data_IF_166226275930
#
_entry.id   IF_166226275930
#
_cell.length_a   1.000
_cell.length_b   1.000
_cell.length_c   1.000
_cell.angle_alpha   90.00
_cell.angle_beta   90.00
_cell.angle_gamma   90.00
#
_symmetry.space_group_name_H-M   'P 1'
#
loop_
_entity.id
_entity.type
_entity.pdbx_description
1 polymer ?
#
# COMPACT_ATOMS: atom_id res chain seq x y z
N UNK A 1 6.29 2.29 4.09
CA UNK A 1 5.41 3.61 3.33
C UNK A 1 6.44 4.52 3.12
N UNK A 2 6.99 4.90 3.84
CA UNK A 2 7.61 6.56 3.75
C UNK A 2 8.99 5.83 2.48
N UNK A 3 10.09 5.41 2.48
CA UNK A 3 10.76 5.10 1.31
C UNK A 3 10.08 5.04 0.18
N UNK A 4 8.64 4.07 0.10
CA UNK A 4 8.38 4.23 -1.45
C UNK A 4 7.24 5.57 -1.47
N UNK A 5 7.55 6.48 -0.81
CA UNK A 5 6.82 7.84 -1.27
C UNK A 5 7.66 9.03 -1.60
N UNK A 6 9.28 8.29 -1.18
CA UNK A 6 10.03 9.42 -1.75
C UNK A 6 10.74 9.17 -2.79
N UNK A 7 10.22 7.69 -3.53
CA UNK A 7 10.82 7.05 -4.86
C UNK A 7 9.60 7.21 -5.37
N UNK A 8 8.94 7.32 -5.60
CA UNK A 8 7.09 7.86 -6.04
C UNK A 8 7.10 9.41 -5.74
N UNK A 9 7.76 10.57 -5.17
CA UNK A 9 7.11 11.41 -5.36
C UNK A 9 7.32 12.29 -6.69
N UNK A 10 7.37 12.09 -7.97
CA UNK A 10 7.06 12.77 -9.12
C UNK A 10 5.73 12.49 -9.91
N UNK A 11 5.22 10.66 -9.12
CA UNK A 11 3.50 10.55 -9.38
C UNK A 11 2.71 11.15 -8.50
N UNK A 12 3.06 11.65 -7.11
CA UNK A 12 2.01 12.49 -6.31
C UNK A 12 1.39 13.74 -6.60
N UNK A 13 0.22 13.94 -6.50
CA UNK A 13 -0.46 15.66 -6.66
C UNK A 13 -0.87 16.20 -5.77
N UNK A 14 -1.22 14.74 -4.52
CA UNK A 14 -1.32 15.82 -2.86
C UNK A 14 -0.29 15.59 -1.99
N UNK A 15 -0.41 16.30 -1.11
CA UNK A 15 0.58 16.93 -0.53
C UNK A 15 0.97 15.81 0.34
N UNK A 16 2.29 15.77 1.06
CA UNK A 16 2.78 14.67 2.14
C UNK A 16 4.03 15.51 2.73
N UNK A 17 3.79 14.45 3.49
CA UNK A 17 5.56 15.63 4.52
C UNK A 17 6.42 14.13 5.18
N UNK A 18 7.64 14.39 5.48
CA UNK A 18 8.30 13.15 6.29
C UNK A 18 9.44 13.67 7.16
N UNK A 19 9.60 13.11 7.91
CA UNK A 19 10.47 14.00 9.25
C UNK A 19 11.78 13.27 8.88
N UNK A 20 12.99 13.94 8.41
CA UNK A 20 13.97 13.62 8.49
C UNK A 20 15.02 13.79 10.02
N UNK A 21 15.69 13.11 10.69
CA UNK A 21 16.60 13.56 11.80
C UNK A 21 17.57 12.81 11.83
N UNK A 22 18.76 13.75 12.59
CA UNK A 22 19.93 12.92 12.45
C UNK A 22 20.72 13.42 13.73
N UNK A 23 20.94 11.57 13.97
CA UNK A 23 21.79 11.55 15.30
C UNK A 23 23.50 11.08 15.20
N UNK A 24 24.18 11.78 15.54
CA UNK A 24 25.52 11.60 15.33
C UNK A 24 25.32 10.91 13.24
N UNK A 25 25.77 9.72 12.77
CA UNK A 25 26.31 9.82 11.68
C UNK A 25 25.07 9.01 11.39
N UNK A 26 23.99 8.85 12.29
CA UNK A 26 22.60 8.12 11.08
C UNK A 26 21.25 8.91 10.95
N UNK A 27 21.11 9.13 9.50
CA UNK A 27 19.82 9.43 9.35
C UNK A 27 18.42 8.86 9.45
N UNK A 28 17.26 9.19 10.08
CA UNK A 28 16.16 8.68 10.50
C UNK A 28 15.15 9.43 9.21
N UNK A 29 14.74 8.45 8.78
CA UNK A 29 13.16 8.92 8.16
C UNK A 29 11.89 8.75 9.03
N UNK A 30 11.08 9.54 9.45
CA UNK A 30 9.98 9.37 10.37
C UNK A 30 8.86 9.86 9.45
N UNK A 31 7.65 9.40 10.19
CA UNK A 31 6.15 9.89 9.61
C UNK A 31 5.40 10.86 11.04
N UNK A 32 4.56 12.19 10.76
CA UNK A 32 4.48 12.64 11.60
C UNK A 32 3.43 12.09 12.15
N UNK A 33 3.17 12.01 13.97
CA UNK A 33 1.98 11.81 14.35
C UNK A 33 1.20 12.16 14.10
N UNK A 34 -0.17 12.19 13.21
CA UNK A 34 -1.18 13.11 12.93
C UNK A 34 -2.47 13.35 14.25
N UNK A 35 -2.34 12.38 14.87
CA UNK A 35 -3.37 12.00 15.72
C UNK A 35 -4.76 11.66 14.95
N UNK A 36 -4.80 11.26 14.05
CA UNK A 36 -6.38 11.00 12.44
C UNK A 36 -5.67 9.56 12.24
N UNK A 37 -6.93 9.81 11.00
CA UNK A 37 -7.19 8.46 10.66
C UNK A 37 -6.09 8.19 9.59
N UNK A 38 -5.42 8.68 9.24
CA UNK A 38 -4.25 8.15 8.11
C UNK A 38 -3.22 9.41 8.07
N UNK A 39 -1.53 9.19 8.05
CA UNK A 39 -0.92 10.36 7.52
C UNK A 39 -0.77 10.06 6.26
N UNK A 40 -0.72 11.14 5.38
CA UNK A 40 -0.35 11.20 4.10
C UNK A 40 0.38 10.51 3.59
N UNK A 41 1.45 10.11 3.50
CA UNK A 41 2.41 8.80 3.58
C UNK A 41 1.72 7.55 3.74
N UNK A 42 0.97 7.05 4.52
CA UNK A 42 0.12 5.99 4.45
C UNK A 42 -1.23 5.82 3.76
N UNK A 43 -1.61 7.26 3.65
CA UNK A 43 -3.14 7.25 2.86
C UNK A 43 -3.05 6.67 1.70
N UNK A 44 -4.09 5.57 1.90
CA UNK A 44 -3.85 4.83 0.50
C UNK A 44 -5.16 6.07 -0.68
N UNK A 45 -4.94 6.71 -0.97
CA UNK A 45 -5.46 7.98 -1.97
C UNK A 45 -6.60 7.32 -3.26
N UNK A 46 -7.43 8.03 -3.67
CA UNK A 46 -8.34 7.43 -4.29
C UNK A 46 -8.57 8.09 -5.71
N UNK A 47 -8.37 7.84 -6.93
CA UNK A 47 -8.39 8.81 -7.66
C UNK A 47 -7.38 9.83 -7.83
N UNK A 48 -6.38 9.90 -7.14
CA UNK A 48 -5.42 11.23 -7.31
C UNK A 48 -5.02 11.80 -8.42
N UNK A 49 -4.50 11.00 -9.09
CA UNK A 49 -4.06 11.69 -10.82
C UNK A 49 -5.03 11.27 -11.71
N UNK A 50 -6.36 11.35 -11.22
CA UNK A 50 -7.20 11.42 -12.41
C UNK A 50 -7.69 12.73 -12.53
N UNK A 51 -7.93 12.90 -13.98
CA UNK A 51 -7.97 14.49 -14.54
C UNK A 51 -9.14 14.92 -13.82
N UNK A 52 -10.34 13.56 -13.27
CA UNK A 52 -11.30 14.43 -12.69
C UNK A 52 -11.28 13.79 -11.34
N UNK A 53 -10.56 13.99 -10.28
CA UNK A 53 -10.10 13.94 -9.11
C UNK A 53 -10.89 14.08 -7.77
N UNK A 54 -11.27 13.41 -7.42
CA UNK A 54 -12.13 13.74 -5.88
C UNK A 54 -12.01 15.36 -5.21
N UNK A 55 -12.88 16.23 -5.35
CA UNK A 55 -12.89 17.44 -5.01
C UNK A 55 -13.83 18.20 -4.17
N UNK A 56 -14.84 17.25 -3.55
CA UNK A 56 -15.78 17.52 -2.58
C UNK A 56 -15.07 18.54 -1.77
N UNK A 57 -15.86 19.65 -1.49
CA UNK A 57 -15.69 20.67 -0.60
C UNK A 57 -16.48 20.36 1.11
N UNK A 58 -17.70 19.63 0.90
CA UNK A 58 -18.47 18.96 1.83
C UNK A 58 -17.71 17.95 2.35
N UNK A 59 -17.20 18.10 3.80
CA UNK A 59 -16.13 16.92 4.76
C UNK A 59 -17.02 15.73 4.78
N UNK A 60 -18.25 16.19 4.81
CA UNK A 60 -20.03 14.78 5.23
C UNK A 60 -20.19 14.07 4.25
N UNK A 61 -19.75 14.59 3.06
CA UNK A 61 -19.90 13.61 1.18
C UNK A 61 -19.06 12.54 1.59
N UNK A 62 -19.59 11.37 1.13
CA UNK A 62 -19.11 9.92 1.14
C UNK A 62 -17.71 10.25 0.35
N UNK A 63 -17.84 10.99 -0.87
CA UNK A 63 -17.21 10.98 -1.69
C UNK A 63 -15.95 12.35 -1.57
N UNK A 64 -15.85 12.79 -0.42
CA UNK A 64 -14.46 13.21 -0.06
C UNK A 64 -13.52 12.70 0.14
N UNK A 65 -12.06 13.09 -0.27
CA UNK A 65 -10.96 12.25 -1.07
C UNK A 65 -10.50 11.74 0.40
N UNK A 66 -10.86 12.69 1.62
CA UNK A 66 -10.41 11.36 3.03
C UNK A 66 -11.30 10.63 3.44
N UNK A 67 -12.71 10.33 3.32
CA UNK A 67 -13.56 9.36 3.59
C UNK A 67 -13.06 8.04 2.44
N UNK A 68 -13.13 8.68 1.36
CA UNK A 68 -12.73 7.55 0.28
C UNK A 68 -11.07 6.77 0.69
N UNK A 69 -10.11 7.43 1.03
CA UNK A 69 -8.96 6.97 1.59
C UNK A 69 -9.62 6.26 2.83
N UNK A 70 -10.06 6.74 3.60
CA UNK A 70 -10.34 5.45 4.95
C UNK A 70 -11.00 4.82 4.34
N UNK A 71 -12.34 5.07 3.24
CA UNK A 71 -13.00 3.61 2.79
C UNK A 71 -11.64 2.19 2.77
N UNK A 72 -10.80 2.66 1.37
CA UNK A 72 -9.85 2.44 1.02
C UNK A 72 -8.98 1.52 1.71
N UNK A 73 -8.59 1.80 2.79
CA UNK A 73 -7.72 1.82 3.76
C UNK A 73 -8.56 0.52 4.83
N UNK A 74 -9.78 0.81 4.77
CA UNK A 74 -10.29 -0.53 5.67
C UNK A 74 -10.55 -1.88 4.28
N UNK A 75 -10.94 -1.52 2.69
CA UNK A 75 -10.91 -2.24 1.73
C UNK A 75 -9.96 -3.23 1.59
N UNK A 76 -8.85 -2.71 2.06
CA UNK A 76 -7.52 -2.95 1.62
C UNK A 76 -6.85 -3.64 3.24
N UNK A 77 -7.29 -3.65 4.27
CA UNK A 77 -7.24 -4.44 5.74
C UNK A 77 -8.20 -5.21 5.72
N UNK A 78 -9.45 -5.67 5.00
CA UNK A 78 -9.77 -6.64 5.04
C UNK A 78 -9.36 -7.69 4.15
N UNK A 79 -9.71 -7.21 3.10
CA UNK A 79 -9.15 -7.63 1.95
C UNK A 79 -7.38 -8.41 2.35
N UNK A 80 -6.96 -8.16 2.55
CA UNK A 80 -5.25 -8.98 3.06
C UNK A 80 -5.89 -9.94 4.04
N UNK A 81 -6.63 -10.43 4.68
CA UNK A 81 -7.02 -10.61 5.54
C UNK A 81 -8.22 -11.57 5.21
N UNK A 82 -9.01 -11.72 4.25
CA UNK A 82 -9.82 -12.44 4.16
C UNK A 82 -9.07 -13.65 2.93
N UNK A 83 -8.43 -13.16 1.90
CA UNK A 83 -7.81 -13.71 1.20
C UNK A 83 -6.73 -14.85 1.58
N UNK A 84 -6.29 -14.82 2.86
CA UNK A 84 -5.47 -15.78 3.66
C UNK A 84 -6.04 -16.79 4.13
N UNK A 85 -5.93 -17.86 4.14
CA UNK A 85 -6.15 -19.10 4.92
C UNK A 85 -5.75 -19.10 6.43
N UNK A 86 -7.17 -19.07 7.14
CA UNK A 86 -6.87 -18.91 8.62
C UNK A 86 -7.18 -19.97 9.41
N UNK A 87 -7.38 -21.56 8.70
CA UNK A 87 -7.48 -22.72 9.67
C UNK A 87 -6.22 -23.24 9.38
N UNK A 88 -5.19 -23.21 9.07
CA UNK A 88 -3.93 -23.58 8.76
C UNK A 88 -2.70 -22.82 9.62
N UNK A 89 -1.76 -23.79 9.91
CA UNK A 89 -0.55 -22.69 10.57
C UNK A 89 0.25 -21.99 9.50
N UNK A 90 0.48 -20.96 10.34
CA UNK A 90 0.79 -19.46 9.61
C UNK A 90 2.22 -19.68 9.43
N UNK A 91 2.64 -19.15 8.39
CA UNK A 91 4.33 -19.25 7.70
C UNK A 91 5.18 -18.54 9.24
N UNK A 92 5.88 -18.70 9.78
CA UNK A 92 7.19 -17.87 10.73
C UNK A 92 8.03 -17.84 10.30
N UNK A 93 8.54 -16.91 10.54
CA UNK A 93 10.23 -15.87 9.79
C UNK A 93 11.29 -16.87 11.12
N UNK A 94 12.36 -16.83 11.55
CA UNK A 94 13.10 -16.72 11.96
C UNK A 94 13.17 -16.43 13.57
N UNK A 95 12.47 -14.93 13.89
CA UNK A 95 12.02 -14.52 14.42
C UNK A 95 10.83 -13.99 14.69
N UNK A 96 9.62 -15.43 15.56
CA UNK A 96 8.26 -15.25 15.30
C UNK A 96 7.48 -13.97 15.99
N UNK A 97 7.92 -13.23 17.02
CA UNK A 97 7.70 -12.58 17.45
C UNK A 97 7.36 -10.99 17.02
N UNK A 98 6.54 -10.38 16.57
CA UNK A 98 7.12 -8.98 15.66
C UNK A 98 7.35 -7.92 17.24
N UNK A 99 8.33 -6.80 16.64
CA UNK A 99 9.38 -6.12 18.01
C UNK A 99 8.45 -5.13 18.43
N UNK A 100 7.15 -4.98 17.87
CA UNK A 100 6.18 -3.69 18.55
C UNK A 100 4.74 -4.78 18.84
N UNK A 101 4.97 -5.76 19.72
CA UNK A 101 4.09 -6.65 19.98
C UNK A 101 3.79 -6.31 21.29
N UNK A 102 3.32 -5.81 22.08
CA UNK A 102 3.26 -5.43 23.85
C UNK A 102 2.75 -6.75 24.37
N UNK A 103 2.76 -7.71 24.09
CA UNK A 103 2.51 -8.61 24.55
C UNK A 103 0.63 -9.42 24.33
N UNK A 104 -0.10 -8.62 23.44
CA UNK A 104 -1.52 -9.05 23.29
C UNK A 104 -1.04 -9.51 22.01
N UNK A 105 -1.27 -11.17 22.26
CA UNK A 105 -0.77 -12.28 21.59
C UNK A 105 -2.71 -12.86 20.64
N UNK A 106 -3.29 -12.40 20.53
CA UNK A 106 -4.63 -12.17 20.07
C UNK A 106 -4.96 -11.40 18.92
N UNK A 107 -3.91 -10.12 18.66
CA UNK A 107 -4.03 -9.42 17.72
C UNK A 107 -3.68 -10.39 16.43
N UNK A 108 -4.41 -10.65 15.12
CA UNK A 108 -4.69 -11.01 13.78
C UNK A 108 -3.92 -9.74 12.84
N UNK A 109 -2.68 -10.51 13.20
CA UNK A 109 -1.60 -9.93 12.37
C UNK A 109 -1.31 -10.33 11.67
N UNK A 110 -2.33 -10.25 10.56
CA UNK A 110 -1.05 -11.65 8.88
C UNK A 110 -0.33 -10.19 7.99
N UNK A 111 0.70 -9.97 8.74
CA UNK A 111 2.12 -9.44 8.45
C UNK A 111 3.68 -9.58 8.89
N UNK A 112 4.15 -10.03 8.20
CA UNK A 112 5.66 -10.59 8.17
C UNK A 112 6.68 -9.17 8.31
N UNK A 113 7.33 -9.06 8.96
CA UNK A 113 8.53 -7.77 8.39
C UNK A 113 10.06 -8.46 8.28
N UNK A 114 10.51 -7.69 7.44
CA UNK A 114 11.66 -8.46 6.82
C UNK A 114 12.83 -7.00 6.70
N UNK A 115 13.68 -6.90 8.09
CA UNK A 115 14.56 -5.79 7.39
C UNK A 115 15.78 -6.07 6.83
N UNK A 116 15.76 -5.11 5.95
CA UNK A 116 17.18 -5.24 4.58
C UNK A 116 18.02 -4.33 4.57
N UNK A 117 19.43 -4.44 4.40
CA UNK A 117 20.12 -3.57 3.62
C UNK A 117 20.82 -3.32 2.20
N UNK A 118 20.90 -2.00 2.10
CA UNK A 118 21.66 -1.75 0.58
C UNK A 118 22.86 -1.27 1.24
N UNK A 119 23.85 -1.53 -0.30
CA UNK A 119 24.75 -0.56 -0.17
C UNK A 119 24.29 0.38 -1.33
N UNK A 120 24.48 1.76 -0.74
CA UNK A 120 24.32 2.93 -1.83
C UNK A 120 25.63 3.48 -2.27
N UNK A 121 26.23 3.08 -1.98
CA UNK A 121 27.88 3.40 -2.80
C UNK A 121 28.87 3.98 -1.34
N UNK A 122 29.60 5.47 -2.14
CA UNK A 122 30.51 6.17 -1.05
C UNK A 122 30.60 7.15 -1.52
N UNK A 123 30.17 8.14 -0.60
CA UNK A 123 30.43 9.71 -0.20
C UNK A 123 31.54 10.23 -0.90
N UNK A 124 31.97 11.21 -1.28
CA UNK A 124 32.99 11.79 -1.59
C UNK A 124 33.74 11.47 -0.80
N UNK A 125 34.23 11.95 0.70
CA UNK A 125 34.69 11.21 1.97
C UNK A 125 35.09 10.01 1.87
N UNK A 126 34.71 9.17 1.20
CA UNK A 126 34.92 7.95 1.58
C UNK A 126 34.31 7.26 2.12
N UNK A 127 33.11 7.52 2.82
CA UNK A 127 32.11 7.09 3.54
C UNK A 127 31.09 6.05 2.90
N UNK A 128 30.64 4.89 3.39
CA UNK A 128 29.83 4.21 2.81
C UNK A 128 28.36 4.71 3.31
N UNK A 129 27.86 4.93 2.32
CA UNK A 129 25.96 5.28 2.35
C UNK A 129 25.41 3.76 2.55
N UNK A 130 24.58 3.36 3.76
CA UNK A 130 24.11 2.17 3.99
C UNK A 130 22.92 2.63 3.85
N UNK A 131 21.69 2.16 3.71
CA UNK A 131 20.03 2.10 3.81
C UNK A 131 20.05 0.96 4.58
N UNK A 132 19.21 0.71 5.78
CA UNK A 132 18.36 -0.45 6.13
C UNK A 132 16.84 0.49 6.37
N UNK A 133 15.95 -0.85 5.68
CA UNK A 133 15.04 -1.00 5.63
C UNK A 133 14.08 -1.32 5.75
N UNK A 134 12.70 -1.24 6.88
CA UNK A 134 11.83 -2.48 7.17
C UNK A 134 10.91 -2.57 6.03
N UNK A 135 10.72 -3.96 5.58
CA UNK A 135 9.64 -4.00 4.72
C UNK A 135 9.12 -5.18 4.97
N UNK A 136 7.80 -5.73 4.49
CA UNK A 136 6.54 -6.13 4.75
C UNK A 136 5.93 -7.49 3.80
N UNK A 137 5.83 -8.29 4.05
CA UNK A 137 4.84 -9.25 3.53
C UNK A 137 3.70 -9.73 3.96
N UNK A 138 3.06 -9.44 2.77
CA UNK A 138 0.95 -9.83 3.52
C UNK A 138 1.00 -10.97 3.58
N UNK A 139 1.33 -12.27 2.89
CA UNK A 139 1.16 -13.85 3.21
C UNK A 139 2.31 -14.80 1.89
N UNK A 140 1.99 -15.89 1.86
CA UNK A 140 2.63 -16.75 1.09
C UNK A 140 1.57 -17.67 0.44
N UNK A 141 2.26 -18.19 -0.54
CA UNK A 141 2.01 -19.10 -1.90
C UNK A 141 2.65 -20.90 -1.60
N UNK A 142 2.49 -21.45 -1.98
CA UNK A 142 3.52 -22.83 -2.64
C UNK A 142 3.32 -22.68 -4.20
N UNK A 143 4.84 -22.38 -4.48
CA UNK A 143 4.86 -22.76 -6.22
C UNK A 143 4.72 -23.54 -6.72
N UNK A 144 5.06 -23.66 -8.19
CA UNK A 144 4.96 -24.93 -8.80
C UNK A 144 5.70 -26.17 -8.37
N UNK A 145 7.15 -26.10 -7.32
CA UNK A 145 7.77 -27.23 -7.08
C UNK A 145 7.72 -27.32 -5.91
N UNK A 146 6.53 -26.69 -5.27
CA UNK A 146 6.55 -26.58 -3.80
C UNK A 146 7.61 -25.68 -2.85
N UNK A 147 8.22 -24.95 -3.70
CA UNK A 147 8.91 -23.56 -3.26
C UNK A 147 7.48 -22.67 -2.28
N UNK A 148 8.25 -22.11 -1.15
CA UNK A 148 7.47 -20.96 -0.53
C UNK A 148 7.63 -19.70 -1.21
N UNK A 149 6.78 -18.98 -2.38
CA UNK A 149 6.94 -17.85 -2.54
C UNK A 149 6.31 -16.78 -1.68
N UNK A 150 6.70 -15.59 -1.30
CA UNK A 150 6.29 -14.71 -0.71
C UNK A 150 5.41 -13.89 -1.78
N UNK A 151 4.51 -13.17 -0.96
CA UNK A 151 3.31 -12.11 -1.86
C UNK A 151 3.27 -10.59 -1.08
N UNK A 152 3.54 -9.87 -1.74
CA UNK A 152 2.40 -8.65 -1.32
C UNK A 152 0.87 -8.71 -2.10
N UNK A 153 -0.05 -8.52 -1.16
CA UNK A 153 -1.27 -8.17 -1.52
C UNK A 153 -1.99 -6.58 -1.51
N UNK A 154 -2.41 -6.48 -2.33
CA UNK A 154 -2.95 -4.81 -2.36
C UNK A 154 -4.45 -5.32 -2.97
N UNK A 155 -5.27 -3.96 -2.56
CA UNK A 155 -6.81 -3.91 -3.33
C UNK A 155 -6.77 -2.42 -3.86
N UNK A 156 -7.40 -2.92 -4.78
CA UNK A 156 -8.32 -1.34 -5.52
C UNK A 156 -9.26 -1.38 -5.33
N UNK A 157 -9.90 -0.17 -5.05
CA UNK A 157 -11.15 -0.16 -4.58
C UNK A 157 -11.79 0.61 -5.68
N UNK A 158 -13.19 0.12 -6.22
CA UNK A 158 -14.80 0.91 -7.48
C UNK A 158 -15.13 1.91 -6.35
N UNK A 159 -14.92 3.12 -6.55
CA UNK A 159 -16.33 3.76 -6.19
C UNK A 159 -17.41 4.06 -6.86
N UNK A 160 -17.47 5.12 -7.40
CA UNK A 160 -18.40 5.56 -8.22
C UNK A 160 -17.85 5.84 -9.42
N UNK A 161 -18.11 4.60 -10.85
CA UNK A 161 -17.36 4.54 -11.59
C UNK A 161 -17.84 5.95 -13.19
N UNK A 162 -18.68 6.76 -12.32
CA UNK A 162 -19.25 7.56 -13.07
C UNK A 162 -18.47 9.13 -13.26
N UNK A 163 -18.38 8.99 -12.07
CA UNK A 163 -17.73 10.15 -11.28
C UNK A 163 -16.11 10.05 -11.43
N UNK A 164 -15.63 9.15 -11.41
CA UNK A 164 -14.02 8.33 -11.58
C UNK A 164 -12.99 8.65 -12.44
N UNK A 165 -14.18 9.35 -13.81
CA UNK A 165 -14.12 8.77 -15.33
C UNK A 165 -13.30 7.60 -15.49
N UNK A 166 -14.22 6.28 -15.28
CA UNK A 166 -13.94 5.13 -14.46
C UNK A 166 -14.84 4.45 -15.95
N UNK A 167 -13.94 2.88 -15.69
CA UNK A 167 -15.00 1.92 -16.37
C UNK A 167 -15.48 1.04 -15.69
N UNK A 168 -16.87 1.26 -16.03
CA UNK A 168 -17.73 0.10 -14.90
C UNK A 168 -17.04 -1.58 -14.78
N UNK A 169 -16.22 -1.70 -13.67
CA UNK A 169 -16.16 -3.09 -13.23
C UNK A 169 -16.65 -4.14 -13.62
N UNK A 170 -18.15 -4.21 -13.37
CA UNK A 170 -18.87 -5.42 -13.45
C UNK A 170 -19.22 -5.52 -14.78
N UNK A 171 -19.53 -4.62 -15.80
CA UNK A 171 -19.61 -5.30 -17.06
C UNK A 171 -18.24 -5.16 -18.22
N UNK A 172 -16.87 -4.97 -17.69
CA UNK A 172 -15.47 -4.66 -18.37
C UNK A 172 -14.72 -5.70 -17.55
N UNK A 173 -15.02 -6.38 -16.30
CA UNK A 173 -13.14 -7.21 -15.67
C UNK A 173 -13.62 -8.70 -16.85
N UNK A 174 -14.66 -9.00 -17.01
CA UNK A 174 -14.34 -10.14 -18.11
C UNK A 174 -14.33 -10.12 -19.85
N UNK A 175 -14.34 -8.95 -20.38
CA UNK A 175 -13.66 -9.07 -21.62
C UNK A 175 -12.87 -7.96 -21.40
N UNK A 176 -12.41 -7.05 -20.77
CA UNK A 176 -11.92 -5.66 -21.17
C UNK A 176 -10.70 -5.40 -19.64
N UNK A 177 -10.32 -6.63 -19.35
CA UNK A 177 -9.19 -6.82 -17.99
C UNK A 177 -8.34 -4.91 -18.07
N UNK A 178 -7.59 -5.37 -19.06
CA UNK A 178 -6.09 -4.60 -19.79
C UNK A 178 -6.74 -3.07 -19.33
N UNK A 179 -8.27 -2.48 -19.84
CA UNK A 179 -9.16 -1.40 -19.74
C UNK A 179 -9.00 -0.54 -18.28
N UNK A 180 -9.43 -1.54 -17.80
CA UNK A 180 -10.02 -1.87 -16.52
C UNK A 180 -8.31 -1.25 -15.93
N UNK A 181 -7.51 -2.30 -15.76
CA UNK A 181 -6.03 -1.67 -15.21
C UNK A 181 -5.60 -0.69 -15.58
N UNK A 182 -5.65 -0.33 -17.10
CA UNK A 182 -5.22 1.22 -17.68
C UNK A 182 -5.51 1.73 -17.03
N UNK A 183 -6.94 2.10 -17.01
CA UNK A 183 -7.24 2.96 -16.40
C UNK A 183 -7.44 3.30 -14.82
N UNK A 184 -7.32 1.84 -13.81
CA UNK A 184 -6.69 2.47 -12.45
C UNK A 184 -4.99 2.76 -12.66
N UNK A 185 -4.41 2.87 -13.38
CA UNK A 185 -3.19 2.83 -13.66
C UNK A 185 -2.48 4.40 -13.58
N UNK A 186 -3.77 4.88 -14.39
CA UNK A 186 -3.90 6.25 -15.10
C UNK A 186 -4.76 6.97 -13.46
N UNK A 187 -5.50 6.60 -12.90
CA UNK A 187 -6.14 7.20 -11.77
C UNK A 187 -5.83 7.30 -10.61
N UNK A 188 -4.69 5.80 -10.15
CA UNK A 188 -4.38 6.32 -9.22
C UNK A 188 -2.40 5.27 -9.19
N UNK A 189 -2.17 6.47 -9.91
CA UNK A 189 -0.42 6.08 -10.30
C UNK A 189 0.39 6.13 -9.27
N UNK A 190 0.01 6.76 -8.43
CA UNK A 190 1.19 7.45 -7.50
C UNK A 190 0.71 6.30 -6.10
N UNK A 191 -0.31 5.59 -6.33
CA UNK A 191 -0.49 4.87 -4.99
C UNK A 191 -0.01 3.42 -5.67
N UNK A 192 -0.50 2.93 -6.61
CA UNK A 192 0.42 1.98 -7.65
C UNK A 192 1.98 1.78 -7.79
N UNK A 193 2.32 3.13 -8.27
CA UNK A 193 3.52 3.05 -7.93
C UNK A 193 4.55 2.74 -6.56
N UNK A 194 3.74 3.25 -5.09
CA UNK A 194 3.64 3.38 -3.74
C UNK A 194 4.19 1.32 -3.82
N UNK A 195 2.96 0.58 -4.04
CA UNK A 195 2.66 -0.28 -3.91
C UNK A 195 4.01 -1.56 -4.76
N UNK A 196 4.07 -1.03 -5.82
CA UNK A 196 4.92 -1.77 -6.68
C UNK A 196 6.03 -1.91 -5.49
N UNK A 197 6.65 -0.39 -5.67
CA UNK A 197 8.08 -0.04 -4.60
C UNK A 197 8.38 -0.84 -3.62
N UNK A 198 6.96 -1.24 -2.91
CA UNK A 198 6.65 -1.65 -1.15
C UNK A 198 6.92 -3.43 -1.93
N UNK A 199 6.67 -3.85 -2.96
CA UNK A 199 6.81 -5.46 -2.90
C UNK A 199 8.22 -5.40 -3.46
N UNK A 200 8.86 -4.34 -4.69
CA UNK A 200 10.31 -4.59 -4.86
C UNK A 200 11.13 -4.75 -3.96
N UNK A 201 10.79 -3.31 -3.25
CA UNK A 201 11.97 -3.40 -1.77
C UNK A 201 11.80 -4.55 -0.93
N UNK A 202 10.59 -5.01 -0.94
CA UNK A 202 11.04 -6.50 0.24
C UNK A 202 11.06 -7.51 -0.39
N UNK A 203 11.05 -7.74 -1.44
CA UNK A 203 11.87 -9.00 -2.35
C UNK A 203 10.42 -9.66 -2.69
N UNK A 204 9.15 -9.46 -2.70
CA UNK A 204 8.33 -10.31 -2.90
C UNK A 204 8.17 -10.68 -4.01
N UNK A 205 8.26 -12.32 -4.53
CA UNK A 205 7.88 -12.83 -5.30
C UNK A 205 6.67 -12.66 -6.45
N UNK A 206 5.39 -12.24 -6.14
CA UNK A 206 4.42 -11.50 -6.47
C UNK A 206 3.75 -10.48 -5.85
N UNK A 207 3.05 -10.08 -6.33
CA UNK A 207 2.14 -9.08 -5.67
C UNK A 207 0.94 -9.69 -6.88
N UNK A 208 -0.55 -9.40 -6.30
CA UNK A 208 -1.60 -9.90 -5.94
C UNK A 208 -2.62 -8.38 -5.54
N UNK A 209 -3.26 -8.40 -7.30
CA UNK A 209 -4.37 -7.36 -6.46
C UNK A 209 -5.42 -7.30 -6.25
N UNK A 210 -6.69 -7.49 -5.52
CA UNK A 210 -8.05 -7.46 -5.33
C UNK A 210 -8.24 -6.44 -6.08
N UNK A 211 -9.73 -6.81 -6.67
CA UNK A 211 -10.52 -5.91 -7.02
C UNK A 211 -12.12 -6.12 -6.77
N UNK A 212 -12.11 -4.75 -5.72
CA UNK A 212 -13.20 -4.51 -4.81
C UNK A 212 -14.16 -3.43 -5.03
N UNK A 213 -15.12 -3.82 -5.34
CA UNK A 213 -16.52 -2.85 -5.72
C UNK A 213 -17.60 -2.79 -5.05
N UNK A 214 -18.04 -1.62 -5.05
CA UNK A 214 -19.38 -1.22 -4.06
C UNK A 214 -20.33 -1.92 -4.41
N UNK A 215 -20.91 -2.50 -3.32
CA UNK A 215 -22.35 -3.42 -3.74
C UNK A 215 -23.24 -2.66 -4.58
N UNK A 216 -23.68 -1.20 -4.48
CA UNK A 216 -24.26 -0.75 -5.18
C UNK A 216 -24.11 1.07 -5.54
N UNK A 217 -24.20 1.77 -6.38
CA UNK A 217 -24.07 3.36 -6.36
C UNK A 217 -24.35 3.76 -6.00
N UNK A 218 -24.26 4.74 -5.06
CA UNK A 218 -24.66 5.55 -4.19
C UNK A 218 -25.33 6.64 -4.92
N UNK A 219 -26.40 6.48 -4.73
CA UNK A 219 -27.04 7.40 -4.89
C UNK A 219 -27.32 8.80 -3.99
N UNK A 220 -26.86 9.82 -4.28
CA UNK A 220 -26.65 11.20 -3.09
C UNK A 220 -28.42 11.39 -3.41
#
# INVERSE_FOLDING_TARGET
MILATLMACTRSVYSWDVIAYRVGDKLFFDKRDTGGFSNPVDALTVSETSPDAPNSDDTTSINHPRNLATEALYINQNFRRMVLKRNEEPFKYDNPRLPFDEGDTDTDSCVAYKYRLWHLGRKADGTEVRLVCRTEHDGVTLGPNGETQMLTIKAFNEWDSRMASGVDWRSKLDTQKGAVLATELQNNSCKLAKWTLQALLAGSDQIKFGLVSVFRNRIS
#
